data_IF_304367364253
#
_entry.id   IF_304367364253
#
_cell.length_a   1.000
_cell.length_b   1.000
_cell.length_c   1.000
_cell.angle_alpha   90.00
_cell.angle_beta   90.00
_cell.angle_gamma   90.00
#
_symmetry.space_group_name_H-M   'P 1'
#
loop_
_entity.id
_entity.type
_entity.pdbx_description
1 polymer ?
#
# COMPACT_ATOMS: atom_id res chain seq x y z
N UNK A 1 -27.31 -0.55 26.99
CA UNK A 1 -28.00 -1.16 25.81
C UNK A 1 -27.08 -0.94 24.85
N UNK A 2 -26.40 0.69 24.60
CA UNK A 2 -25.46 1.23 23.73
C UNK A 2 -24.36 0.70 23.45
N UNK A 3 -23.79 -0.34 24.39
CA UNK A 3 -22.50 -0.71 24.31
C UNK A 3 -22.61 -2.37 24.23
N UNK A 4 -23.57 -3.02 23.87
CA UNK A 4 -23.47 -4.36 22.92
C UNK A 4 -23.96 -3.71 21.52
N UNK A 5 -24.35 -2.75 21.24
CA UNK A 5 -24.30 -2.75 20.11
C UNK A 5 -23.40 -2.53 19.13
N UNK A 6 -22.56 -1.57 20.14
CA UNK A 6 -21.63 -0.87 19.28
C UNK A 6 -20.34 -2.47 19.22
N UNK A 7 -20.37 -3.15 20.62
CA UNK A 7 -19.61 -4.59 20.44
C UNK A 7 -19.93 -5.36 18.85
N UNK A 8 -20.88 -5.55 18.53
CA UNK A 8 -21.28 -5.89 17.70
C UNK A 8 -22.13 -5.24 16.38
N UNK A 9 -21.40 -4.35 16.10
CA UNK A 9 -20.85 -3.71 15.23
C UNK A 9 -19.11 -3.49 14.90
N UNK A 10 -18.62 -3.67 15.87
CA UNK A 10 -17.40 -4.09 15.82
C UNK A 10 -17.08 -5.76 15.19
N UNK A 11 -17.73 -6.68 15.48
CA UNK A 11 -17.51 -8.10 15.11
C UNK A 11 -17.94 -8.05 13.60
N UNK A 12 -18.50 -7.27 13.00
CA UNK A 12 -18.92 -7.29 11.32
C UNK A 12 -17.96 -6.47 10.64
N UNK A 13 -16.66 -6.89 10.50
CA UNK A 13 -15.68 -6.40 9.86
C UNK A 13 -16.45 -7.43 8.60
N UNK A 14 -16.22 -6.21 7.77
CA UNK A 14 -16.64 -7.17 6.14
C UNK A 14 -15.00 -6.95 5.60
N UNK A 15 -14.12 -8.04 5.39
CA UNK A 15 -12.84 -8.19 4.86
C UNK A 15 -12.69 -8.29 3.12
N UNK A 16 -12.46 -7.47 2.53
CA UNK A 16 -11.79 -7.77 1.37
C UNK A 16 -10.60 -8.07 0.93
N UNK A 17 -10.06 -9.43 0.75
CA UNK A 17 -8.38 -9.46 0.78
C UNK A 17 -8.44 -9.86 -0.71
N UNK A 18 -7.55 -9.37 -1.57
CA UNK A 18 -7.07 -9.44 -3.03
C UNK A 18 -5.78 -10.83 -2.75
N UNK A 19 -6.16 -11.67 -3.47
CA UNK A 19 -5.11 -12.71 -3.52
C UNK A 19 -4.61 -12.92 -4.92
N UNK A 20 -5.18 -12.51 -5.76
CA UNK A 20 -4.70 -12.93 -7.41
C UNK A 20 -5.55 -11.95 -8.34
N UNK A 21 -4.86 -11.85 -9.38
CA UNK A 21 -5.37 -11.42 -10.96
C UNK A 21 -5.93 -12.43 -11.36
N UNK A 22 -6.53 -13.02 -11.98
CA UNK A 22 -7.48 -14.06 -12.72
C UNK A 22 -7.57 -14.04 -14.07
N UNK A 23 -7.72 -13.07 -14.77
CA UNK A 23 -8.07 -12.37 -15.89
C UNK A 23 -7.01 -12.16 -16.83
N UNK A 24 -5.36 -12.09 -15.82
CA UNK A 24 -3.90 -12.19 -16.36
C UNK A 24 -2.74 -13.08 -16.29
N UNK A 25 -2.27 -13.34 -16.63
CA UNK A 25 -1.26 -14.11 -15.74
C UNK A 25 0.11 -13.33 -16.50
N UNK A 26 1.24 -12.32 -15.16
CA UNK A 26 2.41 -12.03 -15.65
C UNK A 26 3.48 -13.05 -16.94
N UNK A 27 3.75 -12.40 -17.58
CA UNK A 27 4.41 -13.29 -18.88
C UNK A 27 5.84 -14.04 -18.11
N UNK A 28 6.49 -13.02 -17.07
CA UNK A 28 7.70 -13.45 -17.05
C UNK A 28 7.32 -13.33 -15.33
N UNK A 29 8.53 -14.19 -14.61
CA UNK A 29 8.51 -14.02 -13.47
C UNK A 29 8.87 -12.37 -12.75
N UNK A 30 7.80 -11.86 -11.88
CA UNK A 30 8.04 -10.64 -11.26
C UNK A 30 9.25 -10.80 -10.46
N UNK A 31 10.54 -10.65 -10.89
CA UNK A 31 11.69 -10.67 -9.66
C UNK A 31 11.61 -9.29 -8.74
N UNK A 32 11.56 -7.96 -9.68
CA UNK A 32 11.42 -6.79 -8.44
C UNK A 32 10.24 -6.93 -7.19
N UNK A 33 8.81 -6.64 -7.63
CA UNK A 33 7.90 -8.08 -6.59
C UNK A 33 8.07 -8.50 -5.50
N UNK A 34 8.91 -9.87 -6.04
CA UNK A 34 9.10 -11.03 -5.11
C UNK A 34 10.87 -10.39 -4.47
N UNK A 35 11.42 -9.62 -4.82
CA UNK A 35 12.48 -8.83 -4.18
C UNK A 35 11.71 -8.08 -2.94
N UNK A 36 11.22 -6.98 -3.48
CA UNK A 36 10.67 -6.09 -2.36
C UNK A 36 9.61 -7.12 -1.26
N UNK A 37 9.21 -7.94 -1.65
CA UNK A 37 8.72 -9.13 -0.71
C UNK A 37 9.37 -9.38 0.43
N UNK A 38 10.58 -9.92 -0.42
CA UNK A 38 11.72 -10.66 0.12
C UNK A 38 12.92 -9.66 1.58
N UNK A 39 12.53 -7.91 1.07
CA UNK A 39 13.49 -7.33 1.22
C UNK A 39 12.46 -7.04 2.37
N UNK A 40 11.19 -6.56 2.39
CA UNK A 40 10.05 -6.00 3.60
C UNK A 40 10.44 -7.40 4.41
N UNK A 41 10.32 -8.57 4.10
CA UNK A 41 10.27 -9.36 5.30
C UNK A 41 11.95 -9.65 5.79
N UNK A 42 13.37 -9.21 5.59
CA UNK A 42 14.36 -9.49 6.27
C UNK A 42 13.96 -8.17 7.15
N UNK A 43 13.68 -6.55 6.20
CA UNK A 43 13.67 -6.01 7.87
C UNK A 43 12.93 -6.07 8.81
N UNK A 44 11.58 -6.68 8.26
CA UNK A 44 10.92 -6.29 9.43
C UNK A 44 11.61 -7.73 10.52
N UNK A 45 12.39 -8.93 9.74
CA UNK A 45 12.90 -9.56 10.99
C UNK A 45 14.09 -8.98 11.84
N UNK A 46 14.42 -8.11 10.98
CA UNK A 46 15.41 -6.88 12.04
C UNK A 46 14.50 -6.32 12.89
N UNK A 47 13.40 -5.48 12.42
CA UNK A 47 12.42 -4.69 13.57
C UNK A 47 12.42 -5.53 14.63
N UNK A 48 12.11 -6.88 14.32
CA UNK A 48 11.48 -7.78 15.80
C UNK A 48 12.60 -8.17 16.89
N UNK A 49 13.82 -7.77 16.03
CA UNK A 49 15.63 -8.14 16.85
C UNK A 49 15.54 -6.70 17.71
N UNK A 50 15.66 -5.84 16.66
CA UNK A 50 15.87 -4.47 16.74
C UNK A 50 14.76 -3.47 17.83
N UNK A 51 13.60 -3.86 17.95
CA UNK A 51 12.69 -3.12 18.59
C UNK A 51 12.32 -1.96 18.14
N UNK A 52 11.71 -1.07 19.08
CA UNK A 52 10.88 0.91 19.09
C UNK A 52 12.08 1.27 18.79
N UNK A 53 13.72 0.74 19.13
CA UNK A 53 15.01 2.24 19.08
C UNK A 53 15.16 1.68 17.66
N UNK A 54 14.97 0.33 16.93
CA UNK A 54 15.18 0.42 15.48
C UNK A 54 13.98 0.94 14.73
N UNK A 55 13.03 0.83 15.01
CA UNK A 55 11.48 1.43 14.23
C UNK A 55 11.25 2.84 14.31
N UNK A 56 12.35 3.09 15.19
CA UNK A 56 11.66 4.72 15.57
C UNK A 56 13.23 5.28 14.59
N UNK A 57 14.28 4.74 14.74
CA UNK A 57 15.68 5.02 14.12
C UNK A 57 15.94 5.22 12.39
N UNK A 58 14.47 4.44 11.53
CA UNK A 58 14.50 4.00 10.61
C UNK A 58 13.13 4.73 9.99
N UNK A 59 11.98 5.01 10.96
CA UNK A 59 10.86 5.62 10.58
C UNK A 59 11.41 6.93 10.15
N UNK A 60 10.06 8.02 9.49
CA UNK A 60 9.78 9.17 8.90
C UNK A 60 9.22 9.66 10.36
N UNK A 61 9.81 10.90 10.52
CA UNK A 61 9.62 11.88 11.71
C UNK A 61 9.38 13.05 10.93
N UNK A 62 8.11 13.72 10.60
CA UNK A 62 7.72 14.71 9.75
C UNK A 62 8.36 15.36 10.09
N UNK A 63 8.58 16.02 11.46
CA UNK A 63 9.45 17.17 11.96
C UNK A 63 10.56 17.39 11.93
N UNK A 64 11.50 16.03 11.82
CA UNK A 64 12.82 15.88 11.37
C UNK A 64 13.39 15.70 9.59
N UNK A 65 11.93 15.52 9.03
CA UNK A 65 12.06 15.86 7.39
C UNK A 65 11.81 17.35 7.09
N UNK A 66 10.92 17.64 7.80
CA UNK A 66 11.01 19.66 7.66
C UNK A 66 12.08 20.14 8.17
N UNK A 67 12.85 19.63 8.95
CA UNK A 67 14.03 20.39 9.37
C UNK A 67 15.05 20.11 8.66
N UNK A 68 15.42 19.06 7.68
CA UNK A 68 16.56 19.00 6.49
C UNK A 68 16.86 17.65 7.24
N UNK A 69 16.62 17.38 8.25
CA UNK A 69 16.92 16.21 9.14
C UNK A 69 16.74 14.66 8.82
N UNK A 70 17.34 13.58 9.30
CA UNK A 70 17.29 12.19 8.58
C UNK A 70 16.51 11.59 7.16
N UNK A 71 16.89 12.53 6.22
CA UNK A 71 15.69 12.64 4.77
C UNK A 71 15.96 11.07 4.49
N UNK A 72 17.37 10.09 4.43
CA UNK A 72 17.24 8.78 4.07
C UNK A 72 16.03 7.94 4.40
N UNK A 73 15.45 8.15 5.91
CA UNK A 73 14.30 7.48 6.71
C UNK A 73 13.36 7.94 5.66
N UNK A 74 12.82 8.42 4.69
CA UNK A 74 11.62 8.96 3.37
C UNK A 74 12.10 7.13 2.48
N UNK A 75 13.45 6.64 2.38
CA UNK A 75 13.20 5.41 1.58
C UNK A 75 13.07 4.47 2.90
N UNK A 76 13.89 4.40 3.87
CA UNK A 76 13.46 3.45 4.92
C UNK A 76 12.69 2.97 5.57
N UNK A 77 11.44 4.27 5.82
CA UNK A 77 10.53 3.51 6.35
C UNK A 77 9.65 3.43 5.25
N UNK A 78 9.59 3.16 4.14
CA UNK A 78 8.99 2.15 3.01
C UNK A 78 8.97 0.67 3.30
N UNK A 79 10.12 0.54 3.81
CA UNK A 79 10.20 -1.09 4.22
C UNK A 79 9.87 -1.57 5.69
N UNK A 80 9.55 -0.64 6.65
CA UNK A 80 9.19 -0.82 7.82
C UNK A 80 7.87 -0.95 8.37
N UNK A 81 7.60 -2.28 9.20
CA UNK A 81 5.87 -2.42 9.51
C UNK A 81 5.74 -2.38 10.98
N UNK A 82 5.03 -1.49 11.36
CA UNK A 82 4.69 -1.76 13.12
C UNK A 82 4.13 -3.03 13.94
N UNK A 83 3.98 -4.22 12.63
CA UNK A 83 3.04 -5.33 13.27
C UNK A 83 2.94 -6.25 12.08
N UNK A 84 2.35 -7.43 13.03
CA UNK A 84 2.47 -8.60 11.45
C UNK A 84 1.15 -8.38 10.48
N UNK A 85 -0.10 -8.05 11.04
CA UNK A 85 -0.96 -7.53 9.88
C UNK A 85 -0.50 -6.63 9.31
N UNK A 86 0.22 -5.84 9.48
CA UNK A 86 0.97 -4.26 8.91
C UNK A 86 1.60 -4.91 7.83
N UNK A 87 2.35 -6.17 7.65
CA UNK A 87 3.61 -6.87 6.68
C UNK A 87 2.95 -7.72 6.05
N UNK A 88 1.55 -8.32 6.59
CA UNK A 88 0.83 -9.27 5.65
C UNK A 88 0.35 -9.06 4.79
N UNK A 89 -0.45 -7.92 5.36
CA UNK A 89 -1.29 -7.40 4.55
C UNK A 89 -0.88 -6.42 3.23
N UNK A 90 0.03 -5.34 3.57
CA UNK A 90 1.00 -5.05 2.19
C UNK A 90 1.76 -6.39 1.66
N UNK A 91 2.32 -7.48 1.90
CA UNK A 91 2.34 -8.03 1.17
C UNK A 91 1.74 -8.65 0.12
N UNK A 92 0.12 -9.06 0.53
CA UNK A 92 -0.01 -9.50 0.29
C UNK A 92 -1.16 -8.63 -1.02
N UNK A 93 -1.67 -7.51 -0.76
CA UNK A 93 -1.65 -6.39 -1.97
C UNK A 93 -0.07 -5.98 -2.67
N UNK A 94 0.39 -6.22 -2.37
CA UNK A 94 1.64 -6.36 -3.36
C UNK A 94 1.62 -6.91 -4.69
N UNK A 95 1.60 -8.46 -3.84
CA UNK A 95 1.11 -9.91 -4.99
C UNK A 95 0.26 -9.47 -5.76
N UNK A 96 -1.15 -9.43 -4.98
CA UNK A 96 -1.97 -9.44 -5.70
C UNK A 96 -1.97 -8.60 -7.01
N UNK A 97 -1.64 -7.09 -7.28
CA UNK A 97 -1.30 -6.49 -8.02
C UNK A 97 0.25 -5.77 -8.84
N UNK A 98 1.15 -6.43 -7.92
CA UNK A 98 2.40 -5.82 -8.31
C UNK A 98 2.91 -6.49 -9.72
N UNK A 99 2.92 -7.61 -9.92
CA UNK A 99 3.38 -9.01 -10.71
C UNK A 99 2.81 -8.29 -12.05
N UNK A 100 1.56 -7.98 -11.97
CA UNK A 100 1.26 -7.28 -13.93
C UNK A 100 1.73 -6.22 -14.05
N UNK A 101 1.50 -4.81 -12.79
CA UNK A 101 2.41 -3.49 -13.29
C UNK A 101 3.62 -4.01 -13.95
N UNK A 102 4.78 -4.48 -12.61
CA UNK A 102 5.76 -4.88 -13.21
C UNK A 102 6.19 -5.50 -14.55
N UNK A 103 4.98 -6.61 -14.83
CA UNK A 103 5.23 -6.99 -16.18
C UNK A 103 4.64 -5.96 -17.51
N UNK A 104 3.90 -5.20 -17.53
CA UNK A 104 3.63 -4.53 -18.13
C UNK A 104 4.38 -3.06 -18.40
N UNK A 105 5.46 -2.52 -17.50
CA UNK A 105 6.54 -1.51 -16.88
C UNK A 105 7.88 -2.18 -17.30
N UNK A 106 7.95 -3.32 -17.46
CA UNK A 106 9.68 -3.91 -17.09
C UNK A 106 9.98 -3.93 -15.66
N UNK A 107 11.17 -4.50 -15.31
CA UNK A 107 11.22 -4.78 -14.51
C UNK A 107 12.06 -3.49 -13.49
N UNK A 108 13.02 -3.09 -14.19
CA UNK A 108 14.03 -1.60 -14.27
C UNK A 108 12.65 -0.13 -13.88
N UNK A 109 11.76 -0.05 -14.61
CA UNK A 109 10.99 1.20 -14.37
C UNK A 109 9.81 0.39 -13.90
N UNK A 110 9.11 -0.30 -13.37
CA UNK A 110 8.46 -0.74 -11.89
C UNK A 110 9.39 -0.49 -10.59
N UNK A 111 10.82 -1.10 -10.63
CA UNK A 111 11.49 -0.75 -9.50
C UNK A 111 11.65 0.79 -9.07
N UNK A 112 11.79 1.41 -10.09
CA UNK A 112 11.82 3.40 -10.12
C UNK A 112 10.67 4.08 -9.65
N UNK A 113 9.46 3.36 -10.67
CA UNK A 113 8.07 3.65 -10.22
C UNK A 113 7.92 3.35 -8.88
N UNK A 114 7.52 2.09 -8.37
CA UNK A 114 7.44 1.58 -6.67
C UNK A 114 8.45 2.91 -5.58
N UNK A 115 9.77 2.86 -6.32
CA UNK A 115 10.40 3.56 -5.46
C UNK A 115 9.85 5.54 -5.53
N UNK A 116 9.64 5.66 -6.52
CA UNK A 116 9.06 7.42 -6.47
C UNK A 116 7.37 6.95 -6.04
N UNK A 117 6.66 6.36 -6.20
CA UNK A 117 5.80 6.46 -5.55
C UNK A 117 5.23 6.70 -4.01
N UNK A 118 6.55 5.85 -3.53
CA UNK A 118 6.46 5.36 -2.31
C UNK A 118 7.26 6.99 -1.86
N UNK A 119 8.13 7.20 -2.28
CA UNK A 119 8.61 8.88 -1.93
C UNK A 119 7.54 9.82 -1.92
N UNK A 120 6.84 9.90 -3.09
CA UNK A 120 6.27 10.65 -3.49
C UNK A 120 4.63 10.56 -2.21
N UNK A 121 3.99 9.53 -2.18
CA UNK A 121 3.30 9.07 -0.74
C UNK A 121 4.10 9.53 0.82
N UNK A 122 4.97 9.44 1.63
CA UNK A 122 5.66 9.82 2.24
C UNK A 122 5.43 10.90 2.15
N UNK A 123 5.86 11.85 1.31
CA UNK A 123 6.25 13.32 1.45
C UNK A 123 4.48 14.09 1.61
N UNK A 124 3.79 13.73 1.01
CA UNK A 124 2.69 14.06 0.88
C UNK A 124 1.53 13.83 2.46
N UNK A 125 2.09 12.44 3.21
CA UNK A 125 1.73 12.16 4.27
C UNK A 125 2.73 13.32 5.54
N UNK A 126 3.82 13.69 5.40
CA UNK A 126 4.53 14.89 6.17
C UNK A 126 3.97 16.12 5.51
N UNK A 127 3.60 16.82 5.01
CA UNK A 127 2.59 17.64 4.44
C UNK A 127 1.37 18.20 5.34
N UNK A 128 0.76 16.60 5.97
CA UNK A 128 -0.06 16.69 6.39
C UNK A 128 -0.18 17.38 8.02
N UNK A 129 1.08 17.06 8.66
CA UNK A 129 1.19 17.24 9.36
C UNK A 129 2.57 17.26 9.92
N UNK A 130 3.29 18.33 9.68
CA UNK A 130 4.93 18.60 9.31
C UNK A 130 5.37 18.85 10.62
N UNK A 131 4.66 19.38 12.05
CA UNK A 131 4.85 19.13 12.84
C UNK A 131 4.87 17.78 13.74
N UNK A 132 4.38 17.00 13.33
CA UNK A 132 4.53 15.72 13.74
C UNK A 132 5.73 15.10 14.23
N UNK A 133 5.56 14.71 15.86
CA UNK A 133 6.73 13.49 16.23
C UNK A 133 6.32 12.18 16.17
N UNK A 134 5.34 12.15 15.54
CA UNK A 134 5.04 10.73 15.47
C UNK A 134 5.45 9.82 14.13
N UNK A 135 6.08 8.67 14.37
CA UNK A 135 6.90 8.15 13.46
C UNK A 135 6.16 7.01 12.34
N UNK A 136 6.34 7.56 10.81
CA UNK A 136 5.19 6.71 9.74
C UNK A 136 6.34 6.21 9.26
N UNK A 137 5.79 5.06 8.86
CA UNK A 137 6.18 3.80 8.06
C UNK A 137 5.04 3.22 7.32
N UNK A 138 5.53 2.31 6.72
CA UNK A 138 5.22 1.08 5.81
C UNK A 138 5.43 1.47 4.49
N UNK A 139 5.19 0.28 3.22
CA UNK A 139 5.25 -0.23 2.13
C UNK A 139 3.84 0.51 1.42
N UNK A 140 2.70 0.55 2.15
CA UNK A 140 1.17 0.73 2.26
C UNK A 140 1.31 1.78 0.35
N UNK A 141 2.29 3.28 1.03
CA UNK A 141 2.29 4.46 -0.10
C UNK A 141 2.69 3.59 -1.11
N UNK A 142 3.70 2.95 -1.25
CA UNK A 142 3.95 2.77 -2.69
C UNK A 142 3.20 1.42 -3.41
N UNK A 143 2.76 0.67 -2.66
CA UNK A 143 1.48 -0.18 -2.76
C UNK A 143 0.20 0.38 -3.29
N UNK A 144 0.00 1.38 -2.45
CA UNK A 144 -1.20 2.25 -3.38
C UNK A 144 -0.54 3.08 -4.69
N UNK A 145 0.54 3.42 -4.73
CA UNK A 145 0.67 3.57 -6.19
C UNK A 145 0.62 2.68 -7.29
N UNK A 146 0.99 1.51 -7.38
CA UNK A 146 0.97 0.49 -7.70
C UNK A 146 -1.07 -0.36 -8.42
N UNK A 147 -1.41 0.13 -7.09
CA UNK A 147 -2.69 0.02 -7.00
C UNK A 147 -3.58 0.79 -8.64
N UNK A 148 -2.81 2.23 -7.78
CA UNK A 148 -3.46 3.51 -8.69
C UNK A 148 -3.34 2.77 -10.30
N UNK A 149 -2.11 2.36 -10.50
CA UNK A 149 -1.18 2.14 -12.46
C UNK A 149 -2.17 0.99 -12.36
N UNK A 150 -2.69 -0.28 -11.69
CA UNK A 150 -3.33 -1.35 -11.90
C UNK A 150 -4.70 -0.32 -12.47
N UNK A 151 -5.05 0.02 -11.59
CA UNK A 151 -6.83 1.27 -11.92
C UNK A 151 -6.99 1.65 -13.57
N UNK A 152 -5.91 1.82 -14.07
CA UNK A 152 -6.02 2.68 -14.95
C UNK A 152 -5.49 1.94 -16.15
N UNK A 153 -4.46 0.73 -15.72
CA UNK A 153 -4.42 0.16 -16.92
C UNK A 153 -5.12 -1.42 -16.95
N UNK A 154 -5.49 -1.84 -16.14
CA UNK A 154 -6.58 -3.05 -15.96
C UNK A 154 -8.11 -3.13 -15.30
N UNK A 155 -8.72 -2.23 -15.16
CA UNK A 155 -9.61 -1.57 -14.43
C UNK A 155 -11.05 -3.31 -14.94
N UNK A 156 -11.14 -3.69 -15.75
CA UNK A 156 -11.56 -4.35 -15.69
C UNK A 156 -11.15 -6.36 -15.18
N UNK A 157 -9.82 -6.12 -14.80
CA UNK A 157 -9.50 -7.63 -14.23
C UNK A 157 -10.26 -7.91 -13.27
N UNK A 158 -10.55 -8.70 -13.55
CA UNK A 158 -11.06 -9.94 -12.15
C UNK A 158 -10.12 -10.32 -11.00
N UNK A 159 -10.28 -9.50 -9.76
CA UNK A 159 -9.28 -10.22 -8.63
C UNK A 159 -10.18 -10.93 -8.11
N UNK A 160 -9.43 -12.29 -7.95
CA UNK A 160 -9.74 -13.23 -6.97
C UNK A 160 -9.78 -12.69 -5.63
N UNK A 161 -10.66 -12.78 -4.56
CA UNK A 161 -10.64 -12.01 -3.44
C UNK A 161 -11.67 -12.82 -2.36
N UNK A 162 -10.55 -12.68 -1.22
CA UNK A 162 -11.62 -13.33 0.05
C UNK A 162 -12.22 -12.61 0.90
N UNK A 163 -13.27 -12.93 0.54
CA UNK A 163 -14.84 -11.60 0.99
C UNK A 163 -14.89 -12.72 2.60
N UNK A 164 -14.48 -11.82 3.79
CA UNK A 164 -14.90 -11.80 4.59
C UNK A 164 -15.94 -11.24 5.25
N UNK A 165 -17.12 -11.33 5.89
CA UNK A 165 -18.40 -11.41 6.40
C UNK A 165 -18.88 -11.68 7.26
N UNK A 166 -18.42 -11.21 8.49
CA UNK A 166 -18.68 -12.17 10.31
C UNK A 166 -18.22 -13.67 9.71
N UNK A 167 -18.77 -14.50 9.77
CA UNK A 167 -18.87 -16.37 9.79
C UNK A 167 -18.85 -16.47 8.60
N UNK A 168 -19.35 -15.73 7.53
CA UNK A 168 -19.18 -16.31 6.29
C UNK A 168 -17.71 -15.75 5.64
N UNK A 169 -17.54 -16.81 5.01
CA UNK A 169 -16.22 -16.92 4.11
C UNK A 169 -16.29 -17.31 2.78
N UNK A 170 -15.65 -16.63 1.83
CA UNK A 170 -15.99 -16.49 0.43
C UNK A 170 -15.34 -16.44 -0.31
N UNK A 171 -14.87 -17.14 -0.95
CA UNK A 171 -13.36 -16.34 -2.58
C UNK A 171 -14.97 -16.56 -3.70
N UNK A 172 -14.63 -14.84 -4.16
CA UNK A 172 -15.06 -14.17 -4.76
C UNK A 172 -14.36 -13.47 -6.16
N UNK A 173 -14.96 -12.93 -7.03
CA UNK A 173 -14.52 -12.07 -8.40
C UNK A 173 -14.88 -11.04 -8.50
N UNK A 174 -13.83 -10.08 -7.85
CA UNK A 174 -13.98 -8.39 -8.02
C UNK A 174 -13.53 -7.72 -8.84
N UNK A 175 -14.42 -7.17 -10.04
CA UNK A 175 -13.38 -6.00 -10.69
C UNK A 175 -12.63 -4.98 -9.99
N UNK A 176 -11.06 -5.30 -10.61
CA UNK A 176 -10.26 -4.06 -10.12
C UNK A 176 -10.27 -2.86 -9.63
N UNK A 177 -11.50 -2.07 -11.10
CA UNK A 177 -11.89 -0.63 -10.46
C UNK A 177 -12.76 -0.57 -9.23
N UNK A 178 -13.69 -1.67 -9.02
CA UNK A 178 -14.61 -1.93 -7.89
C UNK A 178 -13.48 -1.73 -6.76
N UNK A 179 -12.88 -2.90 -6.38
CA UNK A 179 -12.09 -3.48 -5.15
C UNK A 179 -11.29 -2.16 -5.14
N UNK A 180 -10.55 -1.56 -5.97
CA UNK A 180 -9.45 -0.36 -5.26
C UNK A 180 -9.99 0.99 -5.30
N UNK A 181 -11.26 1.09 -6.46
CA UNK A 181 -11.89 2.30 -5.80
C UNK A 181 -12.73 2.31 -4.39
N UNK A 182 -13.51 1.03 -4.34
CA UNK A 182 -14.08 1.16 -2.83
C UNK A 182 -12.83 1.30 -1.43
N UNK A 183 -11.58 0.83 -1.94
CA UNK A 183 -10.38 0.52 -0.80
C UNK A 183 -9.98 2.15 -1.06
N UNK A 184 -9.82 2.90 -2.18
CA UNK A 184 -9.76 4.20 -2.01
C UNK A 184 -10.68 5.52 -1.27
N UNK A 185 -12.23 5.11 -1.63
CA UNK A 185 -12.98 5.57 -0.88
C UNK A 185 -12.99 5.43 0.40
N UNK A 186 -12.50 4.38 1.03
CA UNK A 186 -12.01 4.09 2.32
C UNK A 186 -11.24 5.16 3.00
N UNK A 187 -10.44 5.16 2.55
CA UNK A 187 -9.26 5.89 2.68
C UNK A 187 -9.21 7.66 2.98
N UNK A 188 -10.39 7.87 1.52
CA UNK A 188 -10.42 9.60 1.73
C UNK A 188 -11.56 9.62 2.91
N UNK A 189 -12.57 8.74 3.45
CA UNK A 189 -13.34 9.01 4.50
C UNK A 189 -12.71 8.74 5.25
N UNK A 190 -11.37 7.98 5.69
CA UNK A 190 -11.46 7.24 7.29
C UNK A 190 -10.24 9.09 7.35
N UNK A 191 -10.04 9.73 6.27
CA UNK A 191 -8.69 10.43 6.41
C UNK A 191 -9.73 11.65 6.80
N UNK A 192 -10.78 11.74 6.61
CA UNK A 192 -11.66 13.10 6.77
C UNK A 192 -12.59 12.35 7.75
N UNK A 193 -12.53 11.47 8.63
CA UNK A 193 -12.89 11.37 9.89
C UNK A 193 -12.27 11.21 10.98
N UNK A 194 -10.87 11.01 10.74
CA UNK A 194 -9.90 11.23 11.82
C UNK A 194 -8.70 12.63 12.20
N UNK A 195 -9.20 13.37 13.46
CA UNK A 195 -8.50 14.17 14.02
C UNK A 195 -7.15 13.92 13.68
N UNK A 196 -6.24 15.19 12.64
CA UNK A 196 -4.60 15.06 12.27
C UNK A 196 -3.89 14.67 13.61
N UNK A 197 -4.36 15.15 15.19
CA UNK A 197 -3.80 14.58 16.52
C UNK A 197 -4.25 13.44 16.68
N UNK A 198 -4.73 12.56 15.77
CA UNK A 198 -5.76 11.28 16.56
C UNK A 198 -5.10 10.50 15.24
N UNK A 199 -4.81 10.26 14.22
CA UNK A 199 -3.83 9.79 13.68
C UNK A 199 -2.81 8.17 14.30
N UNK A 200 -3.02 8.06 14.94
CA UNK A 200 -1.77 6.95 15.49
C UNK A 200 -2.38 5.48 15.12
N UNK A 201 -2.00 5.37 14.05
CA UNK A 201 -1.97 4.73 13.27
C UNK A 201 -1.83 4.57 11.51
N UNK A 202 -2.52 4.77 10.82
CA UNK A 202 -2.86 4.46 9.19
C UNK A 202 -2.61 6.10 8.82
N UNK A 203 -1.23 6.24 7.96
CA UNK A 203 -0.36 6.95 6.54
C UNK A 203 -1.95 7.29 5.80
N UNK A 204 -3.17 7.49 6.06
CA UNK A 204 -3.85 7.92 5.29
C UNK A 204 -4.00 8.64 3.70
N UNK A 205 -3.18 9.86 4.02
CA UNK A 205 -2.79 10.76 3.12
C UNK A 205 -1.84 10.06 2.18
N UNK A 206 -0.61 9.37 2.78
CA UNK A 206 0.21 8.51 1.71
C UNK A 206 -0.25 7.37 1.06
N UNK A 207 -1.54 7.04 1.41
CA UNK A 207 -2.46 6.15 0.79
C UNK A 207 -2.75 6.95 -0.97
N UNK A 208 -3.76 7.72 -0.70
CA UNK A 208 -4.49 8.86 -1.23
C UNK A 208 -3.03 9.33 -2.15
N UNK A 209 -2.29 9.67 -1.98
CA UNK A 209 -1.46 10.63 -2.86
C UNK A 209 -0.51 9.30 -3.82
N UNK A 210 -0.42 8.47 -3.39
CA UNK A 210 0.54 7.17 -3.75
C UNK A 210 -0.61 6.43 -4.89
N UNK A 211 -1.98 6.73 -4.87
CA UNK A 211 -3.06 6.21 -5.77
C UNK A 211 -2.76 6.70 -6.95
N UNK A 212 -3.27 8.13 -6.44
CA UNK A 212 -3.20 9.70 -7.65
C UNK A 212 -1.81 9.20 -8.16
N UNK A 213 -0.98 9.16 -7.66
CA UNK A 213 0.54 9.43 -8.46
C UNK A 213 0.36 8.05 -9.70
N UNK A 214 0.04 7.25 -8.78
CA UNK A 214 -0.08 5.62 -10.15
C UNK A 214 -0.49 6.00 -10.46
N UNK A 215 -2.26 6.29 -10.74
CA UNK A 215 -2.74 6.62 -11.53
C UNK A 215 -2.87 7.67 -12.71
N UNK A 216 -2.09 8.68 -12.59
CA UNK A 216 -1.81 10.01 -13.56
C UNK A 216 -0.70 9.13 -14.22
N UNK A 217 0.57 8.75 -13.41
CA UNK A 217 1.71 8.59 -13.96
C UNK A 217 1.93 7.05 -14.54
N UNK A 218 1.05 5.91 -14.35
CA UNK A 218 1.43 4.43 -14.78
C UNK A 218 1.72 4.63 -16.56
N UNK A 219 0.93 5.47 -17.18
CA UNK A 219 1.42 5.76 -18.80
C UNK A 219 2.48 5.75 -19.26
N UNK A 220 3.43 6.91 -18.18
CA UNK A 220 4.81 7.51 -18.19
C UNK A 220 5.87 6.36 -18.52
N UNK A 221 5.16 4.80 -17.11
CA UNK A 221 6.31 3.81 -17.16
C UNK A 221 6.13 2.48 -17.72
N UNK A 222 4.93 2.65 -18.31
CA UNK A 222 4.23 1.65 -18.84
C UNK A 222 5.51 1.29 -20.09
N UNK A 223 5.35 0.29 -21.08
CA UNK A 223 6.13 -0.31 -22.26
C UNK A 223 5.25 -0.31 -23.27
N UNK A 224 5.03 0.33 -24.33
CA UNK A 224 3.75 -0.11 -25.49
C UNK A 224 3.84 -1.11 -25.85
N UNK A 225 5.37 -1.84 -26.17
CA UNK A 225 5.28 -2.99 -27.15
C UNK A 225 4.70 -4.17 -25.84
N UNK A 226 4.82 -4.18 -24.39
CA UNK A 226 4.57 -4.97 -23.58
C UNK A 226 2.78 -5.09 -23.13
N UNK A 227 2.76 -3.66 -23.15
CA UNK A 227 0.89 -3.64 -23.31
C UNK A 227 0.19 -3.40 -24.14
N UNK A 228 0.87 -3.81 -25.69
CA UNK A 228 0.21 -4.21 -26.49
C UNK A 228 0.37 -5.76 -26.50
N UNK A 229 1.15 -6.75 -26.16
CA UNK A 229 1.55 -7.94 -26.29
C UNK A 229 0.41 -8.86 -25.03
N UNK A 230 0.07 -8.32 -23.68
CA UNK A 230 -0.61 -8.90 -23.12
C UNK A 230 -1.96 -8.66 -23.24
#
# INVERSE_FOLDING_TARGET
MRDRLTRNLALAREEMVPLSDESRRPSHFPAVTASIVALNAIVFFLELTGGEAFVTQWSVIPADIVSGRHLVTILTAMFLHGSWSHIIGNMVFLWAFGPQIEDVMSPGRYAVFYLVGGVVSMLAQVAVDPASTLPSLGASGAIAAVMGAFLITYPRDRIRTLLIIGFFVRITFVPAALLIGFWILIQIFSFGAVAPTQSGGVAYMAHIAGAVFGAFTARLFEDPDRLAAG
#
